data_IF_292550033025
#
_entry.id   IF_292550033025
#
_cell.length_a   1.000
_cell.length_b   1.000
_cell.length_c   1.000
_cell.angle_alpha   90.00
_cell.angle_beta   90.00
_cell.angle_gamma   90.00
#
_symmetry.space_group_name_H-M   'P 1'
#
loop_
_entity.id
_entity.type
_entity.pdbx_description
1 polymer ?
#
# COMPACT_ATOMS: atom_id res chain seq x y z
N UNK A 1 14.42 -25.56 -0.39
CA UNK A 1 15.23 -24.51 -0.49
C UNK A 1 13.91 -23.13 0.01
N UNK A 2 14.57 -22.13 0.39
CA UNK A 2 13.45 -20.89 1.51
C UNK A 2 13.07 -20.48 -0.08
N UNK A 3 12.27 -20.31 -0.12
CA UNK A 3 12.00 -18.63 -1.22
C UNK A 3 11.64 -17.49 -0.46
N UNK A 4 11.47 -16.85 -1.57
CA UNK A 4 11.44 -14.64 -1.05
C UNK A 4 10.21 -14.63 -0.82
N UNK A 5 9.50 -14.20 0.09
CA UNK A 5 8.74 -13.16 0.81
C UNK A 5 8.01 -12.93 -0.95
N UNK A 6 6.82 -13.62 -1.59
CA UNK A 6 6.04 -12.96 -2.61
C UNK A 6 4.99 -12.30 -2.06
N UNK A 7 4.41 -10.79 -2.40
CA UNK A 7 3.48 -10.38 -2.90
C UNK A 7 2.78 -10.54 -3.45
N UNK A 8 1.29 -10.43 -2.79
CA UNK A 8 0.34 -10.69 -3.83
C UNK A 8 0.39 -9.75 -4.86
N UNK A 9 -0.05 -9.83 -6.38
CA UNK A 9 -0.20 -9.17 -7.97
C UNK A 9 -1.29 -9.72 -8.72
N UNK A 10 -1.69 -8.36 -9.39
CA UNK A 10 -3.10 -8.47 -10.29
C UNK A 10 -2.63 -8.03 -11.53
N UNK A 11 -2.71 -9.10 -12.31
CA UNK A 11 -1.90 -8.58 -13.72
C UNK A 11 -3.03 -7.57 -14.50
N UNK A 12 -2.58 -6.41 -15.23
CA UNK A 12 -2.70 -5.95 -15.75
C UNK A 12 -4.69 -4.84 -15.51
N UNK A 13 -5.04 -4.61 -14.94
CA UNK A 13 -5.94 -3.93 -13.50
C UNK A 13 -6.31 -3.03 -14.92
N UNK A 14 -7.32 -3.45 -16.02
CA UNK A 14 -8.20 -2.07 -16.35
C UNK A 14 -9.60 -1.99 -16.30
N UNK A 15 -9.79 -0.79 -15.18
CA UNK A 15 -10.93 -0.34 -14.96
C UNK A 15 -11.30 0.83 -15.94
N UNK A 16 -12.43 0.35 -16.68
CA UNK A 16 -12.94 1.48 -17.54
C UNK A 16 -13.86 2.50 -16.41
N UNK A 17 -13.64 3.73 -16.23
CA UNK A 17 -14.04 4.26 -15.40
C UNK A 17 -14.79 4.98 -16.33
N UNK A 18 -16.37 5.50 -16.03
CA UNK A 18 -16.96 6.18 -16.70
C UNK A 18 -17.98 6.93 -16.25
N UNK A 19 -17.38 8.41 -15.48
CA UNK A 19 -17.97 8.66 -14.80
C UNK A 19 -19.46 9.36 -15.12
N UNK A 20 -20.17 9.54 -14.37
CA UNK A 20 -21.52 10.78 -14.82
C UNK A 20 -21.83 11.84 -15.11
N UNK A 21 -22.62 12.56 -16.39
CA UNK A 21 -21.97 14.09 -15.68
C UNK A 21 -22.22 14.89 -15.02
N UNK A 22 -22.92 14.46 -13.66
CA UNK A 22 -23.21 14.97 -12.52
C UNK A 22 -22.28 14.68 -11.72
N UNK A 23 -21.31 13.41 -11.54
CA UNK A 23 -19.79 13.22 -11.13
C UNK A 23 -19.09 14.31 -11.76
N UNK A 24 -18.68 14.04 -12.93
CA UNK A 24 -18.18 15.04 -13.95
C UNK A 24 -18.18 16.67 -13.55
N UNK A 25 -19.45 17.28 -13.17
CA UNK A 25 -19.89 18.20 -12.78
C UNK A 25 -19.28 18.95 -11.26
N UNK A 26 -19.17 17.88 -10.35
CA UNK A 26 -18.23 18.23 -8.59
C UNK A 26 -16.95 17.53 -8.80
N UNK A 27 -16.71 17.01 -9.57
CA UNK A 27 -15.09 16.33 -9.46
C UNK A 27 -14.31 17.87 -8.93
N UNK A 28 -12.99 17.85 -8.79
CA UNK A 28 -11.55 18.30 -8.60
C UNK A 28 -10.54 17.32 -8.54
N UNK A 29 -9.34 18.07 -8.67
CA UNK A 29 -8.10 17.10 -8.41
C UNK A 29 -8.26 16.42 -7.55
N UNK A 30 -7.65 15.22 -7.49
CA UNK A 30 -7.96 14.01 -5.87
C UNK A 30 -7.21 12.86 -6.26
N UNK A 31 -7.12 12.05 -5.10
CA UNK A 31 -6.49 10.95 -5.20
C UNK A 31 -7.37 9.93 -4.20
N UNK A 32 -7.20 8.50 -4.51
CA UNK A 32 -8.24 7.79 -4.37
C UNK A 32 -6.83 6.79 -3.91
N UNK A 33 -6.55 6.13 -2.85
CA UNK A 33 -5.89 4.79 -2.55
C UNK A 33 -6.94 4.19 -2.23
N UNK A 34 -6.69 2.87 -3.15
CA UNK A 34 -7.11 1.77 -2.67
C UNK A 34 -6.29 0.18 -1.90
N UNK A 35 -6.98 0.41 -0.87
CA UNK A 35 -6.25 -0.85 -0.48
C UNK A 35 -7.18 -2.49 -0.74
N UNK A 36 -6.72 -3.35 -1.16
CA UNK A 36 -7.20 -4.76 -1.10
C UNK A 36 -6.72 -5.70 -0.15
N UNK A 37 -7.37 -6.53 0.09
CA UNK A 37 -7.30 -7.62 0.77
C UNK A 37 -7.62 -8.83 -0.06
N UNK A 38 -6.29 -9.49 -0.51
CA UNK A 38 -6.47 -10.99 -1.55
C UNK A 38 -6.26 -12.13 -0.50
N UNK A 39 -7.12 -12.83 -0.92
CA UNK A 39 -7.49 -14.45 0.44
C UNK A 39 -6.12 -15.45 -0.69
N UNK A 40 -5.78 -15.97 0.60
CA UNK A 40 -4.75 -17.42 -0.03
C UNK A 40 -5.21 -18.00 -1.50
N UNK A 41 -6.89 -17.97 -1.88
CA UNK A 41 -6.98 -18.68 -2.98
C UNK A 41 -7.16 -17.61 -4.06
N UNK A 42 -6.74 -16.05 -4.18
CA UNK A 42 -6.49 -15.15 -5.09
C UNK A 42 -7.66 -14.37 -5.26
N UNK A 43 -8.97 -14.57 -4.42
CA UNK A 43 -9.78 -13.53 -4.09
C UNK A 43 -9.62 -12.90 -4.19
N UNK A 44 -10.22 -11.56 -4.01
CA UNK A 44 -10.34 -10.19 -3.64
C UNK A 44 -11.16 -10.31 -1.84
N UNK A 45 -10.88 -10.21 -1.53
CA UNK A 45 -11.86 -10.65 0.24
C UNK A 45 -11.79 -9.61 0.39
N UNK A 46 -11.27 -8.21 0.25
CA UNK A 46 -11.51 -7.10 0.68
C UNK A 46 -11.17 -5.75 -0.51
N UNK A 47 -11.90 -4.54 0.07
CA UNK A 47 -11.72 -3.50 -0.64
C UNK A 47 -11.94 -2.32 0.50
N UNK A 48 -11.09 -1.60 0.75
CA UNK A 48 -10.73 0.08 1.21
C UNK A 48 -10.45 1.10 0.77
N UNK A 49 -11.26 1.99 0.29
CA UNK A 49 -10.90 2.88 -0.20
C UNK A 49 -10.84 4.60 0.50
N UNK A 50 -9.59 4.99 0.35
CA UNK A 50 -9.52 6.21 0.94
C UNK A 50 -9.14 7.37 -0.06
N UNK A 51 -10.70 8.41 0.02
CA UNK A 51 -10.36 9.59 -1.09
C UNK A 51 -9.35 10.76 -0.38
N UNK A 52 -8.82 11.28 -1.01
CA UNK A 52 -8.49 13.00 -0.57
C UNK A 52 -8.83 13.85 -2.07
N UNK A 53 -9.62 14.24 -1.66
CA UNK A 53 -10.88 15.39 -2.45
C UNK A 53 -11.70 15.19 -3.10
N UNK A 54 -12.83 15.11 -3.97
CA UNK A 54 -13.68 14.84 -4.73
C UNK A 54 -13.45 14.78 -5.83
N UNK A 55 -13.52 13.06 -6.44
CA UNK A 55 -12.71 12.57 -7.35
C UNK A 55 -14.32 12.49 -8.05
N UNK A 56 -14.35 12.46 -10.20
CA UNK A 56 -15.15 12.09 -10.49
C UNK A 56 -15.64 10.67 -10.38
N UNK A 57 -15.02 9.73 -9.71
CA UNK A 57 -15.58 8.38 -9.08
C UNK A 57 -16.41 8.03 -8.08
N UNK A 58 -17.55 7.82 -7.50
CA UNK A 58 -17.62 7.22 -6.26
C UNK A 58 -16.63 6.08 -5.98
N UNK A 59 -16.16 6.26 -4.65
CA UNK A 59 -15.37 4.99 -4.05
C UNK A 59 -15.99 3.63 -4.15
N UNK A 60 -17.19 3.23 -4.06
CA UNK A 60 -18.53 2.55 -4.12
C UNK A 60 -18.25 1.50 -5.90
N UNK A 61 -17.58 2.23 -6.81
CA UNK A 61 -18.01 1.66 -7.71
C UNK A 61 -16.83 1.11 -8.37
N UNK A 62 -15.23 1.61 -7.64
CA UNK A 62 -13.92 0.74 -7.96
C UNK A 62 -14.02 -0.05 -7.26
N UNK A 63 -14.09 -0.29 -6.11
CA UNK A 63 -14.36 -1.44 -4.81
C UNK A 63 -15.28 -2.42 -5.43
N UNK A 64 -16.65 -2.26 -5.92
CA UNK A 64 -17.77 -3.44 -6.95
C UNK A 64 -16.85 -4.08 -7.96
N UNK A 65 -16.16 -3.34 -8.94
CA UNK A 65 -15.10 -3.82 -9.84
C UNK A 65 -14.24 -4.82 -9.30
N UNK A 66 -13.41 -4.30 -8.44
CA UNK A 66 -12.07 -5.05 -8.16
C UNK A 66 -12.22 -6.20 -7.59
N UNK A 67 -13.92 -6.38 -6.47
CA UNK A 67 -14.11 -7.29 -5.92
C UNK A 67 -14.70 -8.43 -6.63
N UNK A 68 -14.93 -7.90 -7.82
CA UNK A 68 -14.99 -9.66 -8.76
C UNK A 68 -13.55 -10.04 -9.47
N UNK A 69 -12.56 -9.54 -9.85
CA UNK A 69 -11.15 -10.08 -10.00
C UNK A 69 -10.91 -11.12 -8.99
N UNK A 70 -9.70 -11.83 -9.91
CA UNK A 70 -8.59 -13.18 -9.19
C UNK A 70 -7.32 -11.95 -9.43
N UNK A 71 -6.69 -12.45 -8.31
CA UNK A 71 -5.32 -12.19 -8.20
C UNK A 71 -4.67 -13.30 -7.80
N UNK A 72 -2.97 -12.68 -7.99
CA UNK A 72 -2.01 -13.92 -7.45
C UNK A 72 -2.04 -14.24 -5.93
N UNK A 73 -2.42 -15.23 -4.99
CA UNK A 73 -2.70 -14.81 -4.14
C UNK A 73 -0.53 -14.38 -3.24
N UNK A 74 -0.47 -13.91 -2.30
CA UNK A 74 0.79 -13.64 -1.83
C UNK A 74 1.65 -15.35 -1.16
N UNK A 75 2.68 -15.22 -1.13
CA UNK A 75 3.33 -16.58 -0.28
C UNK A 75 4.71 -16.23 0.81
N UNK A 76 4.68 -17.09 2.04
CA UNK A 76 5.88 -17.14 2.78
C UNK A 76 6.95 -17.83 1.99
N UNK A 77 7.82 -17.85 2.71
CA UNK A 77 9.21 -18.03 2.26
C UNK A 77 9.30 -19.91 2.46
N UNK A 78 8.39 -20.25 2.93
CA UNK A 78 7.95 -21.61 2.68
C UNK A 78 6.65 -22.04 1.34
N UNK A 79 6.50 -20.78 0.58
CA UNK A 79 5.74 -21.18 -0.52
C UNK A 79 3.98 -21.22 -0.45
N UNK A 80 3.75 -21.17 1.27
CA UNK A 80 2.20 -21.15 1.58
C UNK A 80 1.89 -19.60 1.52
N UNK A 81 0.92 -20.34 0.72
CA UNK A 81 -0.12 -18.75 0.53
C UNK A 81 -0.77 -18.07 1.30
N UNK A 82 -0.87 -17.01 1.55
CA UNK A 82 -1.45 -16.20 2.64
C UNK A 82 -2.30 -15.34 2.27
N UNK A 83 -2.98 -14.55 2.97
CA UNK A 83 -3.69 -13.20 2.91
C UNK A 83 -2.69 -12.27 2.40
N UNK A 84 -2.57 -11.42 1.58
CA UNK A 84 -1.97 -10.25 0.85
C UNK A 84 -2.48 -9.09 0.79
N UNK A 85 -2.15 -8.00 1.17
CA UNK A 85 -2.12 -6.64 0.42
C UNK A 85 -1.69 -5.86 -0.57
N UNK A 86 -2.34 -5.48 -1.44
CA UNK A 86 -2.36 -4.91 -2.28
C UNK A 86 -2.96 -3.54 -2.81
N UNK A 87 -2.27 -2.54 -2.80
CA UNK A 87 -1.99 -1.07 -2.96
C UNK A 87 -2.33 -0.39 -3.95
N UNK A 88 -3.35 0.39 -4.76
CA UNK A 88 -3.40 1.31 -5.79
C UNK A 88 -3.38 2.33 -5.31
N UNK A 89 -2.51 3.64 -6.16
CA UNK A 89 -3.31 4.96 -5.99
C UNK A 89 -3.45 5.42 -7.23
N UNK A 90 -4.49 6.18 -7.77
CA UNK A 90 -5.94 6.31 -8.56
C UNK A 90 -5.38 8.01 -8.09
N UNK A 91 -4.54 8.50 -9.24
CA UNK A 91 -4.97 10.13 -8.99
C UNK A 91 -5.37 10.49 -10.81
N UNK A 92 -6.43 12.05 -10.03
CA UNK A 92 -7.51 12.18 -11.39
C UNK A 92 -6.65 14.02 -11.21
N UNK A 93 -6.65 14.58 -12.99
CA UNK A 93 -5.96 15.62 -12.75
C UNK A 93 -7.57 16.35 -13.52
N UNK A 94 -8.43 17.86 -13.23
CA UNK A 94 -8.97 18.41 -14.29
C UNK A 94 -7.85 18.94 -15.29
N UNK A 95 -8.56 19.38 -16.32
CA UNK A 95 -7.29 19.96 -17.38
C UNK A 95 -8.27 21.68 -17.24
N UNK A 96 -9.35 21.50 -17.01
CA UNK A 96 -10.29 22.85 -17.20
C UNK A 96 -10.02 24.13 -15.70
N UNK A 97 -10.32 25.12 -15.83
CA UNK A 97 -10.20 26.00 -14.87
C UNK A 97 -10.73 25.65 -13.58
N UNK A 98 -11.80 24.63 -13.31
CA UNK A 98 -12.12 24.45 -12.28
C UNK A 98 -11.30 23.08 -11.59
N UNK A 99 -9.93 23.51 -12.04
CA UNK A 99 -8.83 22.27 -11.04
C UNK A 99 -8.24 22.72 -9.31
N UNK A 100 -9.27 22.53 -8.87
CA UNK A 100 -9.48 22.98 -7.70
C UNK A 100 -7.89 22.53 -7.08
N UNK A 101 -7.48 22.81 -5.47
CA UNK A 101 -5.90 22.59 -4.91
C UNK A 101 -5.41 21.05 -5.76
N UNK A 102 -4.05 21.07 -5.85
CA UNK A 102 -3.68 19.87 -6.14
C UNK A 102 -3.87 18.46 -4.64
N UNK A 103 -4.55 17.78 -4.40
CA UNK A 103 -4.37 16.75 -3.59
C UNK A 103 -3.25 16.44 -3.48
N UNK A 104 -2.75 16.56 -1.98
CA UNK A 104 -1.05 15.82 -2.12
C UNK A 104 -1.26 14.16 -1.89
N UNK A 105 -1.17 13.54 -3.46
CA UNK A 105 -0.77 12.31 -3.44
C UNK A 105 0.13 12.10 -2.33
N UNK A 106 0.16 12.14 -1.37
CA UNK A 106 1.16 11.47 0.14
C UNK A 106 2.53 10.48 -1.24
N UNK A 107 3.31 11.35 -1.88
CA UNK A 107 4.28 10.33 -2.49
C UNK A 107 5.24 9.97 -1.06
N UNK A 108 5.08 9.73 -0.18
CA UNK A 108 5.43 9.83 1.22
C UNK A 108 5.57 8.50 1.05
N UNK A 109 6.48 7.73 2.47
CA UNK A 109 6.47 6.50 2.50
C UNK A 109 5.52 6.32 3.98
N UNK A 110 4.82 4.91 3.64
CA UNK A 110 3.64 4.47 4.75
C UNK A 110 4.37 4.67 6.17
N UNK A 111 5.07 4.80 6.68
CA UNK A 111 6.07 4.93 7.96
C UNK A 111 7.17 5.74 7.98
N UNK A 112 7.32 6.51 8.65
CA UNK A 112 8.25 7.24 8.85
C UNK A 112 9.27 6.85 10.70
N UNK A 113 10.84 6.51 9.68
CA UNK A 113 11.70 6.49 11.49
C UNK A 113 11.97 7.33 12.09
N UNK A 114 12.17 7.52 12.59
CA UNK A 114 12.61 9.37 13.30
C UNK A 114 13.96 8.25 13.10
N UNK A 115 15.02 9.82 12.89
CA UNK A 115 15.82 9.64 13.56
C UNK A 115 16.59 10.96 14.30
N UNK A 116 17.73 11.03 14.85
CA UNK A 116 18.70 12.04 15.74
C UNK A 116 19.16 12.33 14.25
N UNK A 117 19.97 12.14 13.41
CA UNK A 117 21.00 12.58 12.20
C UNK A 117 20.52 11.90 11.23
N UNK A 118 20.40 11.94 9.55
CA UNK A 118 20.80 11.31 8.83
C UNK A 118 22.30 10.59 8.77
N UNK A 119 22.71 9.17 8.25
CA UNK A 119 24.01 8.73 8.05
C UNK A 119 24.38 9.52 7.21
N UNK A 120 25.84 9.51 7.42
CA UNK A 120 26.35 9.76 5.80
C UNK A 120 26.06 8.98 4.79
N UNK A 121 25.84 10.08 2.99
CA UNK A 121 25.81 9.30 2.43
C UNK A 121 24.55 9.03 1.82
N UNK A 122 23.34 8.99 3.05
CA UNK A 122 21.82 8.67 2.87
C UNK A 122 20.80 10.41 2.02
N UNK A 123 20.22 9.96 1.15
CA UNK A 123 19.41 10.77 0.75
C UNK A 123 18.48 11.44 1.71
N UNK A 124 18.14 12.57 1.57
CA UNK A 124 16.56 12.72 2.45
C UNK A 124 15.88 12.22 2.23
N UNK A 125 15.25 11.91 1.05
CA UNK A 125 13.98 11.30 0.35
C UNK A 125 14.36 10.01 0.64
N UNK A 126 15.27 9.45 1.07
CA UNK A 126 15.73 7.71 1.53
C UNK A 126 14.56 7.38 1.79
N UNK A 127 14.02 5.89 1.49
CA UNK A 127 12.92 5.13 1.29
C UNK A 127 12.91 3.46 1.15
N UNK A 128 13.05 2.88 2.27
CA UNK A 128 13.18 1.20 2.05
C UNK A 128 12.05 0.53 1.57
N UNK A 129 11.34 0.02 0.66
CA UNK A 129 10.48 -0.98 0.68
C UNK A 129 10.82 -2.17 0.99
N UNK A 130 9.55 -3.07 1.85
CA UNK A 130 9.81 -4.29 2.45
C UNK A 130 9.02 -4.61 2.12
N UNK A 131 8.96 -6.35 2.30
CA UNK A 131 7.72 -7.54 2.04
C UNK A 131 7.95 -7.62 3.47
N UNK A 132 6.34 -7.70 4.47
CA UNK A 132 6.54 -8.19 5.86
C UNK A 132 5.63 -9.24 5.55
N UNK A 133 5.99 -10.13 6.35
CA UNK A 133 4.56 -11.52 7.12
C UNK A 133 4.41 -11.26 8.24
N UNK A 134 3.01 -10.61 8.48
CA UNK A 134 2.31 -10.10 9.63
C UNK A 134 1.24 -10.90 10.03
N UNK A 135 1.56 -11.40 11.29
CA UNK A 135 0.50 -12.33 11.83
C UNK A 135 -1.12 -12.03 12.64
N UNK A 136 -1.51 -12.29 12.79
CA UNK A 136 -3.31 -11.48 12.76
C UNK A 136 -3.11 -10.32 13.78
N UNK A 137 -2.34 -10.36 14.64
CA UNK A 137 -1.99 -9.57 15.99
C UNK A 137 -1.25 -8.19 15.56
N UNK A 138 -0.57 -8.14 14.85
CA UNK A 138 0.39 -7.12 13.92
C UNK A 138 2.00 -7.15 14.27
N UNK A 139 2.06 -8.84 14.84
CA UNK A 139 3.62 -8.93 14.66
C UNK A 139 4.08 -8.92 13.71
N UNK A 140 5.11 -8.48 13.51
CA UNK A 140 5.81 -8.72 11.70
C UNK A 140 7.07 -9.88 12.45
N UNK A 141 6.71 -11.32 11.74
CA UNK A 141 7.39 -12.32 11.67
C UNK A 141 8.49 -12.52 10.70
N UNK A 142 8.56 -11.83 9.87
CA UNK A 142 9.34 -11.73 8.65
C UNK A 142 9.37 -9.81 8.18
N UNK A 143 10.46 -10.15 8.05
CA UNK A 143 10.80 -8.71 7.26
C UNK A 143 12.29 -8.64 5.97
N UNK A 144 11.69 -8.47 4.64
CA UNK A 144 13.11 -8.75 3.54
C UNK A 144 12.37 -7.51 2.70
N UNK A 145 13.93 -6.39 2.58
CA UNK A 145 13.66 -5.25 1.89
C UNK A 145 13.75 -5.74 0.05
N UNK A 146 12.56 -4.58 -0.23
CA UNK A 146 12.61 -5.37 -1.64
C UNK A 146 13.09 -4.39 -2.56
N UNK A 147 13.24 -3.00 -1.81
CA UNK A 147 13.95 -2.11 -2.42
C UNK A 147 15.05 -1.19 -1.44
N UNK A 148 15.98 -0.92 -1.85
CA UNK A 148 17.00 -0.06 -1.05
C UNK A 148 17.33 1.48 -1.36
N UNK A 149 17.18 1.97 -0.08
CA UNK A 149 17.18 3.14 0.29
C UNK A 149 18.26 3.63 -0.60
N UNK A 150 19.45 2.98 -0.71
CA UNK A 150 20.57 3.46 -1.28
C UNK A 150 21.50 3.60 -0.02
N UNK A 151 21.28 3.36 1.45
CA UNK A 151 22.04 3.08 2.62
C UNK A 151 21.69 1.91 3.07
N UNK A 152 22.44 0.81 3.21
CA UNK A 152 22.39 -0.04 3.95
C UNK A 152 22.07 -0.11 5.52
N UNK A 153 22.54 0.47 6.12
CA UNK A 153 21.85 1.13 7.50
C UNK A 153 20.34 1.51 7.81
N UNK A 154 20.25 2.04 6.80
CA UNK A 154 19.46 2.43 6.69
C UNK A 154 17.74 1.60 6.95
N UNK A 155 18.29 0.72 5.30
CA UNK A 155 17.60 -0.70 5.17
C UNK A 155 17.76 -1.48 5.98
N UNK A 156 19.04 -2.12 7.03
CA UNK A 156 18.34 -2.39 8.08
C UNK A 156 17.76 -2.27 9.25
N UNK A 157 17.75 -0.99 9.58
CA UNK A 157 17.01 -0.05 10.78
C UNK A 157 15.40 0.21 10.21
N UNK A 158 15.20 0.09 9.20
CA UNK A 158 13.41 -0.34 8.44
C UNK A 158 13.05 -1.72 8.99
N UNK A 159 13.87 -2.96 8.55
CA UNK A 159 13.21 -4.19 9.03
C UNK A 159 13.02 -4.09 10.47
N UNK A 160 14.53 -3.79 11.16
CA UNK A 160 14.25 -4.15 13.14
C UNK A 160 13.45 -3.04 13.61
N UNK A 161 12.94 -1.77 13.13
CA UNK A 161 11.86 -0.91 13.51
C UNK A 161 10.76 -1.93 13.59
N UNK A 162 10.36 -2.46 12.57
CA UNK A 162 8.98 -3.01 12.04
C UNK A 162 8.99 -4.35 12.77
N UNK A 163 9.91 -4.96 12.97
CA UNK A 163 9.84 -6.52 13.33
C UNK A 163 9.61 -6.27 15.01
N UNK A 164 10.18 -4.93 15.43
CA UNK A 164 10.11 -4.68 17.32
C UNK A 164 8.55 -4.00 17.48
N UNK A 165 8.64 -3.01 16.84
CA UNK A 165 7.14 -2.59 16.81
C UNK A 165 6.01 -2.97 16.11
N UNK A 166 5.66 -3.80 15.37
CA UNK A 166 4.71 -4.53 14.29
C UNK A 166 4.18 -3.73 13.71
N UNK A 167 3.16 -4.06 13.14
CA UNK A 167 2.72 -3.34 11.85
C UNK A 167 0.80 -3.36 12.51
N UNK A 168 0.25 -2.34 11.57
CA UNK A 168 -1.20 -2.36 11.15
C UNK A 168 -2.06 -4.24 10.98
N UNK A 169 -2.30 -4.83 12.21
CA UNK A 169 -3.21 -5.71 11.08
C UNK A 169 -4.04 -6.17 9.70
N UNK A 170 -3.45 -6.66 8.46
CA UNK A 170 -4.55 -6.34 7.61
C UNK A 170 -5.96 -7.56 8.32
N UNK A 171 -6.80 -6.57 8.01
CA UNK A 171 -8.40 -7.54 7.96
C UNK A 171 -8.91 -7.68 6.42
N UNK A 172 -9.81 -9.00 6.94
CA UNK A 172 -10.61 -9.87 5.78
C UNK A 172 -11.88 -8.66 5.78
N UNK A 173 -12.98 -9.21 4.75
CA UNK A 173 -14.09 -8.06 4.45
C UNK A 173 -15.27 -8.40 5.47
N UNK A 174 -14.64 -8.92 6.60
CA UNK A 174 -16.06 -9.20 7.76
C UNK A 174 -15.32 -8.10 9.26
N UNK A 175 -13.99 -7.38 8.68
CA UNK A 175 -12.90 -6.91 9.71
C UNK A 175 -12.07 -7.94 10.57
N UNK A 176 -12.06 -9.29 10.09
CA UNK A 176 -11.41 -10.08 11.29
C UNK A 176 -9.58 -9.88 10.90
N UNK A 177 -8.91 -9.63 11.22
CA UNK A 177 -7.52 -9.91 11.48
C UNK A 177 -6.96 -11.26 10.59
N UNK A 178 -6.56 -10.97 10.07
CA UNK A 178 -5.68 -12.02 8.87
C UNK A 178 -4.11 -11.94 9.00
N UNK A 179 -3.33 -13.25 8.97
CA UNK A 179 -1.97 -13.39 8.80
C UNK A 179 -1.72 -12.77 7.83
N UNK A 180 -0.81 -12.35 6.95
CA UNK A 180 -0.56 -11.84 5.72
C UNK A 180 0.60 -11.14 5.39
N UNK A 181 1.25 -11.35 3.79
CA UNK A 181 1.93 -10.55 3.63
C UNK A 181 1.31 -8.76 3.31
N UNK A 182 2.40 -7.98 3.84
CA UNK A 182 2.20 -6.52 3.15
C UNK A 182 3.09 -6.41 3.19
N UNK A 183 3.18 -4.44 2.32
CA UNK A 183 4.06 -4.53 1.46
C UNK A 183 4.09 -2.96 2.41
N UNK A 184 5.13 -2.32 2.83
CA UNK A 184 5.56 -1.14 3.17
C UNK A 184 6.83 -0.10 2.48
N UNK A 185 6.68 0.89 2.03
CA UNK A 185 7.72 1.86 2.05
C UNK A 185 7.90 2.65 3.73
N UNK A 186 9.27 2.22 3.74
CA UNK A 186 9.47 2.96 4.89
C UNK A 186 10.80 4.48 4.92
N UNK A 187 10.04 5.82 5.06
CA UNK A 187 10.69 6.73 5.03
C UNK A 187 11.38 6.70 6.46
N UNK A 188 12.36 7.82 6.70
CA UNK A 188 13.04 8.34 7.47
C UNK A 188 13.29 9.97 8.03
N UNK A 189 13.17 10.44 8.48
CA UNK A 189 13.26 11.67 9.26
C UNK A 189 13.71 12.26 10.65
N UNK A 190 14.78 13.19 10.50
CA UNK A 190 15.35 13.70 11.11
C UNK A 190 14.33 14.42 12.10
N UNK A 191 14.20 13.84 13.41
CA UNK A 191 13.46 15.08 14.46
C UNK A 191 14.34 15.63 15.35
N UNK A 192 13.49 16.96 15.46
CA UNK A 192 14.58 18.43 15.88
C UNK A 192 14.72 17.87 17.12
#
# INVERSE_FOLDING_TARGET
>A
MAMAVQQASIDNVRLPLQPSPKALALSANGVETIRLTVAPDGTIAGCNAQVANHGPIEDRDNCRKLLTLKAIPASDQAGTSLHGMLEFRLSWKRTDANAGARADASSGADLYLPLRQMPDGARDDATTNVNLVVAADGKVETCEPTSSSGNIALDKAACQAVMRSGTQPLNDATGTPVRAVQTLAIGFSVQP
#
